data_IF_168770217800
#
_entry.id   IF_168770217800
#
_cell.length_a   1.000
_cell.length_b   1.000
_cell.length_c   1.000
_cell.angle_alpha   90.00
_cell.angle_beta   90.00
_cell.angle_gamma   90.00
#
_symmetry.space_group_name_H-M   'P 1'
#
loop_
_entity.id
_entity.type
_entity.pdbx_description
1 polymer ?
#
# COMPACT_ATOMS: atom_id res chain seq x y z
N UNK A 1 11.28 -16.59 -32.04
CA UNK A 1 11.56 -17.43 -30.45
C UNK A 1 9.95 -17.39 -29.68
N UNK A 2 9.85 -18.17 -29.14
CA UNK A 2 8.47 -18.90 -28.55
C UNK A 2 8.40 -18.19 -27.23
N UNK A 3 7.52 -16.96 -27.28
CA UNK A 3 7.28 -16.09 -25.50
C UNK A 3 6.20 -17.58 -25.15
N UNK A 4 6.92 -17.63 -24.03
CA UNK A 4 6.25 -18.39 -23.32
C UNK A 4 4.96 -17.63 -22.31
N UNK A 5 3.97 -17.67 -22.26
CA UNK A 5 2.87 -16.91 -21.96
C UNK A 5 2.18 -17.74 -20.57
N UNK A 6 2.04 -17.08 -19.31
CA UNK A 6 1.17 -17.64 -18.41
C UNK A 6 -0.13 -16.87 -18.64
N UNK A 7 -1.38 -18.16 -18.75
CA UNK A 7 -2.67 -17.48 -19.10
C UNK A 7 -3.07 -17.89 -17.56
N UNK A 8 -4.03 -16.45 -17.19
CA UNK A 8 -5.11 -16.59 -15.70
C UNK A 8 -6.45 -16.71 -16.92
N UNK A 9 -7.31 -17.82 -16.10
CA UNK A 9 -8.66 -17.50 -16.44
C UNK A 9 -9.18 -16.81 -14.98
N UNK A 10 -10.51 -16.22 -14.96
CA UNK A 10 -11.00 -15.44 -14.69
C UNK A 10 -12.83 -15.36 -14.87
N UNK A 11 -13.96 -15.60 -13.91
CA UNK A 11 -14.89 -15.12 -14.48
C UNK A 11 -15.74 -13.76 -14.54
N UNK A 12 -15.05 -13.14 -14.33
CA UNK A 12 -15.51 -11.46 -14.00
C UNK A 12 -14.54 -10.49 -14.59
N UNK A 13 -15.28 -9.65 -15.36
CA UNK A 13 -14.31 -8.30 -15.54
C UNK A 13 -15.37 -6.79 -15.09
N UNK A 14 -14.80 -5.67 -14.74
CA UNK A 14 -13.33 -5.57 -14.77
C UNK A 14 -12.09 -6.00 -13.67
N UNK A 15 -11.07 -6.46 -13.66
CA UNK A 15 -9.91 -6.28 -13.06
C UNK A 15 -9.02 -5.78 -12.12
N UNK A 16 -8.60 -5.27 -11.17
CA UNK A 16 -7.77 -4.62 -11.12
C UNK A 16 -6.32 -5.06 -10.85
N UNK A 17 -5.10 -4.31 -11.62
CA UNK A 17 -3.77 -4.73 -11.86
C UNK A 17 -3.40 -5.35 -10.35
N UNK A 18 -3.50 -4.47 -9.22
CA UNK A 18 -2.83 -5.14 -8.43
C UNK A 18 -3.58 -6.32 -7.81
N UNK A 19 -4.81 -6.64 -7.72
CA UNK A 19 -5.47 -7.66 -7.82
C UNK A 19 -4.90 -8.81 -8.43
N UNK A 20 -4.71 -8.51 -10.05
CA UNK A 20 -4.56 -9.94 -11.25
C UNK A 20 -2.83 -10.00 -10.11
N UNK A 21 -2.02 -9.08 -10.12
CA UNK A 21 -0.15 -9.61 -9.97
C UNK A 21 -0.91 -10.29 -8.27
N UNK A 22 -1.90 -10.40 -7.54
CA UNK A 22 -1.95 -11.00 -6.09
C UNK A 22 -2.63 -12.65 -6.70
N UNK A 23 -3.57 -12.42 -7.58
CA UNK A 23 -4.13 -13.81 -8.22
C UNK A 23 -3.11 -14.92 -8.89
N UNK A 24 -2.10 -14.29 -9.71
CA UNK A 24 -1.09 -14.76 -10.17
C UNK A 24 0.29 -14.78 -9.19
N UNK A 25 0.01 -14.93 -8.26
CA UNK A 25 1.50 -15.30 -7.16
C UNK A 25 2.81 -14.76 -7.67
N UNK A 26 2.66 -13.37 -8.57
CA UNK A 26 3.90 -13.00 -8.79
C UNK A 26 4.72 -12.13 -8.00
N UNK A 27 3.20 -11.59 -6.89
CA UNK A 27 3.41 -10.96 -5.56
C UNK A 27 3.29 -11.52 -4.09
N UNK A 28 3.90 -11.08 -2.77
CA UNK A 28 3.97 -11.91 -1.79
C UNK A 28 2.19 -11.36 -1.26
N UNK A 29 2.14 -9.85 -1.33
CA UNK A 29 0.87 -9.35 -1.06
C UNK A 29 0.30 -8.04 -1.86
N UNK A 30 -0.68 -7.87 -0.97
CA UNK A 30 -0.92 -6.51 -2.07
C UNK A 30 -0.60 -4.89 -1.83
N UNK A 31 -0.12 -5.13 -0.66
CA UNK A 31 0.98 -3.88 0.23
C UNK A 31 2.21 -4.05 -1.65
N UNK A 32 3.01 -4.91 -1.25
CA UNK A 32 3.79 -5.19 -2.33
C UNK A 32 3.10 -4.57 -3.85
N UNK A 33 2.50 -5.32 -4.66
CA UNK A 33 1.33 -4.91 -5.71
C UNK A 33 1.37 -3.83 -5.79
N UNK A 34 1.55 -2.93 -4.91
CA UNK A 34 1.29 -1.67 -5.47
C UNK A 34 1.89 -0.77 -5.23
N UNK A 35 3.52 -0.95 -4.38
CA UNK A 35 4.72 -0.54 -4.27
C UNK A 35 5.30 -0.98 -6.18
N UNK A 36 5.14 -1.86 -6.38
CA UNK A 36 6.12 -2.12 -7.58
C UNK A 36 5.13 -1.95 -8.95
N UNK A 37 3.94 -1.18 -8.63
CA UNK A 37 3.44 -0.53 -9.98
C UNK A 37 3.57 1.00 -9.81
N UNK A 38 3.55 1.31 -8.43
CA UNK A 38 3.89 2.93 -7.92
C UNK A 38 5.54 3.26 -8.60
N UNK A 39 6.44 2.09 -8.40
CA UNK A 39 7.67 2.04 -8.77
C UNK A 39 7.60 2.25 -10.56
N UNK A 40 6.95 1.44 -11.66
CA UNK A 40 6.86 1.40 -13.23
C UNK A 40 7.31 0.05 -13.09
N UNK A 41 7.77 -0.88 -12.34
CA UNK A 41 7.99 -2.50 -12.43
C UNK A 41 7.10 -3.29 -13.49
N UNK A 42 5.85 -2.53 -13.73
CA UNK A 42 4.81 -3.65 -14.45
C UNK A 42 4.35 -3.02 -15.59
N UNK A 43 4.40 -3.58 -17.03
CA UNK A 43 4.37 -3.24 -18.24
C UNK A 43 2.76 -3.73 -18.62
N UNK A 44 2.07 -3.07 -19.22
CA UNK A 44 0.45 -3.53 -19.68
C UNK A 44 0.80 -2.98 -21.25
N UNK A 45 0.88 -4.58 -21.60
CA UNK A 45 0.59 -4.38 -23.62
C UNK A 45 2.44 -3.21 -23.72
N UNK A 46 2.94 -3.59 -23.53
CA UNK A 46 4.06 -3.19 -23.55
C UNK A 46 4.41 -1.46 -22.98
N UNK A 47 3.47 -0.87 -22.50
CA UNK A 47 4.12 0.17 -21.78
C UNK A 47 3.56 0.20 -19.73
N UNK A 48 4.68 0.93 -19.45
CA UNK A 48 5.02 0.83 -17.94
C UNK A 48 3.68 1.53 -17.82
N UNK A 49 2.73 1.09 -16.78
CA UNK A 49 1.70 1.09 -15.79
C UNK A 49 2.18 1.91 -14.55
N UNK A 50 1.45 2.82 -13.85
CA UNK A 50 1.71 3.39 -12.48
C UNK A 50 0.28 3.30 -12.14
N UNK A 51 -0.82 3.00 -12.81
CA UNK A 51 -2.25 3.17 -12.33
C UNK A 51 -2.47 1.81 -11.54
N UNK A 52 -2.27 1.76 -10.15
CA UNK A 52 -2.69 0.69 -8.94
C UNK A 52 -4.11 -0.34 -9.37
N UNK A 53 -5.05 0.98 -9.65
CA UNK A 53 -6.50 0.33 -9.69
C UNK A 53 -6.84 0.23 -11.75
N UNK A 54 -5.99 0.20 -12.37
CA UNK A 54 -6.24 -0.25 -13.84
C UNK A 54 -7.17 -0.83 -13.68
N UNK A 55 -7.81 -0.75 -14.47
CA UNK A 55 -8.65 -2.00 -14.59
C UNK A 55 -8.08 -2.45 -16.28
N UNK A 56 -8.22 -3.97 -16.14
CA UNK A 56 -8.00 -5.01 -17.27
C UNK A 56 -8.84 -5.78 -17.67
N UNK A 57 -9.24 -6.18 -18.71
CA UNK A 57 -9.84 -6.54 -20.01
C UNK A 57 -9.29 -7.70 -20.26
N UNK A 58 -10.33 -8.80 -21.02
CA UNK A 58 -10.35 -10.14 -22.19
C UNK A 58 -8.84 -9.82 -22.42
N UNK A 59 -7.94 -10.61 -22.73
CA UNK A 59 -6.54 -10.62 -23.71
C UNK A 59 -5.74 -9.66 -22.99
N UNK A 60 -5.91 -8.61 -22.42
CA UNK A 60 -4.40 -7.56 -21.82
C UNK A 60 -3.44 -8.84 -21.51
N UNK A 61 -2.19 -8.11 -21.81
CA UNK A 61 -0.87 -8.76 -21.26
C UNK A 61 0.02 -8.06 -21.00
N UNK A 62 0.44 -8.51 -19.21
CA UNK A 62 1.15 -7.81 -18.56
C UNK A 62 2.30 -8.02 -18.33
N UNK A 63 3.10 -7.80 -18.13
CA UNK A 63 5.04 -8.39 -17.48
C UNK A 63 5.22 -7.41 -16.49
N UNK A 64 5.38 -8.35 -15.42
CA UNK A 64 6.23 -8.32 -14.40
C UNK A 64 7.16 -9.40 -14.16
N UNK A 65 8.99 -8.73 -13.57
CA UNK A 65 10.14 -9.22 -13.41
C UNK A 65 9.93 -10.73 -14.55
N UNK A 66 9.76 -10.56 -15.65
CA UNK A 66 10.38 -11.30 -16.86
C UNK A 66 9.41 -12.32 -17.21
N UNK A 67 7.80 -12.32 -16.31
CA UNK A 67 7.03 -13.29 -16.40
C UNK A 67 6.09 -12.14 -17.29
N UNK A 68 5.29 -13.23 -18.49
CA UNK A 68 4.20 -12.51 -18.95
C UNK A 68 3.52 -13.21 -18.88
N UNK A 69 1.82 -12.46 -18.57
CA UNK A 69 0.91 -13.15 -18.16
C UNK A 69 -0.43 -12.73 -19.24
N UNK A 70 -1.02 -13.42 -19.43
CA UNK A 70 -2.51 -13.30 -20.48
C UNK A 70 -3.62 -13.25 -19.40
N UNK A 71 -4.88 -12.37 -19.48
CA UNK A 71 -5.88 -12.51 -19.04
C UNK A 71 -7.11 -13.09 -19.77
N UNK A 72 -7.43 -14.43 -19.67
CA UNK A 72 -8.65 -14.97 -20.02
C UNK A 72 -9.87 -14.55 -19.31
N UNK A 73 -10.89 -14.59 -19.94
CA UNK A 73 -12.42 -14.26 -19.05
C UNK A 73 -13.10 -15.25 -19.51
N UNK A 74 -13.62 -15.66 -18.56
CA UNK A 74 -15.07 -16.50 -19.34
C UNK A 74 -16.13 -15.80 -19.97
N UNK A 75 -16.53 -16.00 -20.41
CA UNK A 75 -17.52 -14.82 -20.71
C UNK A 75 -19.16 -15.36 -20.60
N UNK A 76 -19.42 -16.45 -19.69
CA UNK A 76 -20.51 -17.20 -20.00
C UNK A 76 -21.28 -16.77 -18.68
N UNK A 77 -20.67 -15.86 -17.84
CA UNK A 77 -21.47 -15.25 -16.33
C UNK A 77 -21.67 -13.86 -16.64
N UNK A 78 -21.42 -12.83 -17.90
CA UNK A 78 -21.18 -11.56 -17.98
C UNK A 78 -22.67 -11.08 -18.05
N UNK A 79 -23.87 -11.38 -19.08
CA UNK A 79 -24.66 -11.28 -19.70
C UNK A 79 -25.70 -10.99 -18.72
N UNK A 80 -25.65 -11.78 -17.73
CA UNK A 80 -26.78 -10.95 -16.87
C UNK A 80 -26.86 -9.74 -16.31
N UNK A 81 -25.74 -8.72 -16.38
CA UNK A 81 -25.77 -7.63 -15.94
C UNK A 81 -26.44 -6.32 -16.69
N UNK A 82 -26.51 -6.75 -17.97
CA UNK A 82 -26.94 -5.47 -19.05
C UNK A 82 -28.27 -5.84 -18.94
N UNK A 83 -28.91 -6.71 -19.01
CA UNK A 83 -30.48 -6.81 -19.44
C UNK A 83 -31.38 -6.78 -17.91
N UNK A 84 -30.58 -6.06 -16.79
CA UNK A 84 -31.26 -6.34 -15.26
C UNK A 84 -31.24 -4.58 -15.07
N UNK A 85 -30.76 -3.47 -16.12
CA UNK A 85 -30.63 -1.89 -15.49
C UNK A 85 -31.94 -1.53 -15.73
N UNK A 86 -33.34 -1.95 -16.32
CA UNK A 86 -34.56 -0.88 -16.44
C UNK A 86 -35.73 -0.74 -15.76
N UNK A 87 -35.33 -1.51 -14.52
CA UNK A 87 -36.32 -1.27 -13.56
C UNK A 87 -35.98 -1.62 -11.95
N UNK A 88 -35.76 -0.69 -11.52
CA UNK A 88 -35.72 -0.05 -10.07
C UNK A 88 -34.54 -0.32 -9.37
N UNK A 89 -33.83 0.98 -8.60
CA UNK A 89 -33.93 1.11 -7.54
C UNK A 89 -34.07 2.85 -6.87
N UNK A 90 -35.08 2.77 -6.41
CA UNK A 90 -35.32 4.06 -6.10
C UNK A 90 -34.16 4.44 -4.75
N UNK A 91 -34.02 5.76 -4.36
CA UNK A 91 -33.11 6.26 -3.32
C UNK A 91 -33.86 6.01 -1.98
N UNK A 92 -32.90 5.01 -0.93
CA UNK A 92 -33.49 5.27 0.31
C UNK A 92 -31.94 5.14 1.07
N UNK A 93 -32.46 6.51 1.23
CA UNK A 93 -31.25 6.80 2.53
C UNK A 93 -31.08 5.73 3.95
N UNK A 94 -29.64 5.71 3.67
CA UNK A 94 -29.57 4.97 4.81
C UNK A 94 -29.25 5.73 5.89
N UNK A 95 -30.21 5.51 6.90
CA UNK A 95 -30.17 6.27 8.29
C UNK A 95 -31.16 5.04 9.50
N UNK A 96 -29.33 4.48 10.42
CA UNK A 96 -29.43 3.76 11.58
C UNK A 96 -28.18 3.70 12.08
N UNK A 97 -27.87 4.00 13.44
CA UNK A 97 -27.15 3.53 14.18
C UNK A 97 -27.53 2.48 15.16
N UNK A 98 -26.83 1.44 15.51
CA UNK A 98 -26.66 0.96 17.35
C UNK A 98 -25.84 -0.51 17.04
N UNK A 99 -24.50 -0.03 17.80
CA UNK A 99 -24.28 -0.92 18.61
C UNK A 99 -24.22 -2.17 19.23
N UNK A 100 -22.96 -3.39 18.75
CA UNK A 100 -22.77 -3.92 20.62
C UNK A 100 -21.52 -4.93 20.61
N UNK A 101 -20.47 -4.18 21.44
CA UNK A 101 -19.53 -4.69 22.09
C UNK A 101 -19.51 -5.99 23.16
N UNK A 102 -18.94 -6.62 23.29
CA UNK A 102 -18.80 -7.47 24.79
C UNK A 102 -17.61 -8.12 24.47
N UNK A 103 -16.62 -8.68 25.50
CA UNK A 103 -16.30 -8.14 26.76
C UNK A 103 -14.72 -9.11 27.09
N UNK A 104 -14.08 -8.95 27.79
CA UNK A 104 -13.07 -8.24 28.83
C UNK A 104 -11.77 -8.83 28.85
N UNK A 105 -10.71 -8.04 29.56
CA UNK A 105 -9.42 -8.60 30.23
C UNK A 105 -8.41 -7.08 30.36
N UNK A 106 -8.33 -6.59 31.10
CA UNK A 106 -7.58 -7.05 32.92
C UNK A 106 -6.77 -6.40 33.50
N UNK A 107 -6.68 -6.03 34.09
CA UNK A 107 -5.60 -4.94 35.10
C UNK A 107 -4.38 -5.34 36.13
N UNK A 108 -3.22 -4.78 35.41
CA UNK A 108 -2.19 -4.29 36.24
C UNK A 108 -1.49 -5.11 37.31
N UNK A 109 -0.37 -5.29 37.32
CA UNK A 109 0.96 -5.45 38.55
C UNK A 109 1.68 -4.29 38.35
N UNK A 110 1.78 -3.39 39.29
CA UNK A 110 2.91 -2.40 39.49
C UNK A 110 4.17 -3.02 40.01
N UNK A 111 5.63 -3.14 40.33
CA UNK A 111 6.74 -2.65 41.30
C UNK A 111 7.58 -1.94 40.78
N UNK A 112 7.43 -0.72 41.74
CA UNK A 112 8.50 -0.13 42.72
C UNK A 112 10.31 0.26 41.93
N UNK A 113 10.41 1.40 41.54
CA UNK A 113 11.22 2.21 42.24
C UNK A 113 12.92 1.78 42.72
N UNK A 114 14.16 1.53 42.49
CA UNK A 114 15.36 2.75 42.83
C UNK A 114 16.47 2.39 42.11
N UNK A 115 17.39 3.26 42.32
CA UNK A 115 18.87 3.88 42.80
C UNK A 115 19.56 2.70 42.07
N UNK A 116 20.84 3.58 41.64
CA UNK A 116 22.29 4.09 41.88
C UNK A 116 23.50 3.97 41.03
N UNK A 117 24.20 5.48 41.31
CA UNK A 117 25.18 5.87 41.26
C UNK A 117 26.20 5.59 39.95
N UNK A 118 27.19 6.09 39.57
CA UNK A 118 28.36 7.07 39.22
C UNK A 118 29.66 5.13 38.88
N UNK A 119 30.60 5.41 38.31
CA UNK A 119 31.83 6.58 37.88
C UNK A 119 32.53 6.52 37.16
N UNK A 120 33.21 7.26 36.95
CA UNK A 120 34.85 7.43 36.65
C UNK A 120 35.38 6.63 35.27
N UNK A 121 35.86 7.42 34.45
CA UNK A 121 37.60 7.61 33.77
C UNK A 121 37.89 6.20 32.96
N UNK A 122 38.29 6.61 31.44
CA UNK A 122 39.55 6.91 30.94
C UNK A 122 39.60 7.54 29.72
N UNK A 123 40.81 8.14 28.98
CA UNK A 123 41.14 8.65 27.92
C UNK A 123 42.35 7.85 27.50
N UNK A 124 43.18 7.21 26.38
CA UNK A 124 43.07 8.80 25.22
C UNK A 124 43.71 7.60 24.35
N UNK A 125 43.57 8.77 22.94
CA UNK A 125 44.16 9.52 21.40
C UNK A 125 44.68 7.94 20.87
N UNK A 126 44.16 8.58 19.37
CA UNK A 126 45.10 8.72 17.97
C UNK A 126 43.93 9.04 16.89
N UNK A 127 43.85 10.26 16.10
CA UNK A 127 45.00 11.14 15.01
C UNK A 127 44.19 10.33 13.86
N UNK A 128 43.55 11.61 13.24
CA UNK A 128 43.45 11.80 11.63
C UNK A 128 43.38 13.20 11.55
N UNK A 129 43.86 14.61 11.51
CA UNK A 129 43.72 15.15 10.35
C UNK A 129 42.97 14.73 9.18
N UNK A 130 42.07 15.82 9.16
CA UNK A 130 41.99 16.58 7.64
C UNK A 130 41.29 17.44 7.56
N UNK A 131 41.89 18.64 7.06
CA UNK A 131 41.56 20.11 6.84
C UNK A 131 40.49 20.69 5.93
N UNK A 132 39.44 21.01 6.09
CA UNK A 132 38.93 21.45 5.06
C UNK A 132 38.02 23.15 5.88
N UNK A 133 38.28 24.08 5.66
CA UNK A 133 38.01 25.54 6.60
C UNK A 133 36.45 26.12 5.73
N UNK A 134 35.92 26.74 6.69
CA UNK A 134 35.06 27.55 6.45
C UNK A 134 33.18 27.97 5.66
N UNK A 135 32.60 28.12 6.06
CA UNK A 135 31.74 29.37 6.35
C UNK A 135 30.34 28.93 7.16
N UNK A 136 29.90 29.14 7.88
CA UNK A 136 28.82 29.16 8.47
C UNK A 136 28.66 30.73 8.48
N UNK A 137 27.35 31.51 8.03
CA UNK A 137 26.41 31.96 9.21
C UNK A 137 25.27 31.58 8.72
N UNK A 138 24.20 31.15 9.81
CA UNK A 138 23.55 32.01 10.41
C UNK A 138 22.06 32.10 10.10
N UNK A 139 21.19 30.82 10.37
CA UNK A 139 19.36 31.56 10.77
C UNK A 139 18.61 30.24 10.94
N UNK A 140 18.28 30.39 12.22
CA UNK A 140 17.27 29.12 12.54
C UNK A 140 16.11 29.80 12.19
N UNK A 141 15.27 28.62 11.21
CA UNK A 141 13.78 28.76 11.22
C UNK A 141 12.91 27.41 11.26
N UNK A 142 13.42 26.54 12.73
CA UNK A 142 12.41 25.74 13.14
C UNK A 142 10.89 26.19 12.67
N UNK A 143 10.65 25.33 11.60
CA UNK A 143 9.03 25.04 11.59
C UNK A 143 8.39 24.41 12.46
N UNK A 144 7.98 25.23 13.27
CA UNK A 144 6.91 24.82 14.59
C UNK A 144 5.74 24.23 13.77
N UNK A 145 5.30 23.19 14.51
CA UNK A 145 4.28 22.17 14.52
C UNK A 145 2.65 22.92 14.15
N UNK A 146 1.81 23.35 13.33
CA UNK A 146 0.87 24.12 13.78
C UNK A 146 -0.06 23.46 14.39
N UNK A 147 -0.62 23.90 15.53
CA UNK A 147 -1.25 23.48 16.81
C UNK A 147 -2.89 23.35 15.90
N UNK A 148 -3.45 21.99 16.07
CA UNK A 148 -4.70 21.51 15.80
C UNK A 148 -5.76 22.14 16.83
N UNK A 149 -7.10 23.49 15.52
CA UNK A 149 -7.84 24.21 16.35
C UNK A 149 -8.70 23.12 16.98
N UNK A 150 -9.25 23.31 18.64
CA UNK A 150 -10.32 22.75 18.99
C UNK A 150 -11.75 22.66 18.32
N UNK A 151 -12.26 21.51 18.21
CA UNK A 151 -13.73 21.23 17.81
C UNK A 151 -14.56 21.92 19.01
N UNK A 152 -15.04 22.79 18.47
CA UNK A 152 -16.28 23.82 19.38
C UNK A 152 -17.62 22.69 19.10
N UNK A 153 -17.57 21.88 20.67
CA UNK A 153 -18.90 21.00 21.20
C UNK A 153 -20.49 22.08 20.72
#
# INVERSE_FOLDING_TARGET
>A
MSESYLVIELNQQPVELCKLLKIANLVSGGGEAKIVISEGYVLLNGDVEYQKRKKIYHNDVIEFNGEVIQLQINEALTQVIDDAIDENIEVASAKEIEQKTNKPQGITSETTRSQKKANAKQKPTKQAKDNFTEKVPESDAVKMPKKRRPISF
#
